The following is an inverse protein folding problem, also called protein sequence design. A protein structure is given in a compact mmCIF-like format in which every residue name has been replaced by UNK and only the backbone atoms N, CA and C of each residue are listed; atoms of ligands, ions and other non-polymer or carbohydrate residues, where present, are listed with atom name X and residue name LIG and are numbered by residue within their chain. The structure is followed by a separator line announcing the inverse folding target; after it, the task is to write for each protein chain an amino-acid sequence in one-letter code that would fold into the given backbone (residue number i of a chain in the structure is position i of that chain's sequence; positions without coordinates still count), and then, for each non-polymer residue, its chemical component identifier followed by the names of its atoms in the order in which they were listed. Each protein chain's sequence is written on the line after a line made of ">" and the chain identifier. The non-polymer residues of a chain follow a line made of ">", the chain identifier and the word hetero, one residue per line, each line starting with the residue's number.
data_IF_387396242506
#
_entry.id   IF_387396242506
#
_cell.length_a   1.000
_cell.length_b   1.000
_cell.length_c   1.000
_cell.angle_alpha   90.00
_cell.angle_beta   90.00
_cell.angle_gamma   90.00
#
_symmetry.space_group_name_H-M   'P 1'
#
loop_
_entity.id
_entity.type
_entity.pdbx_description
1 polymer ?
#
# COMPACT_ATOMS: atom_id res chain seq x y z
N UNK A 1 -10.25 14.53 0.28
CA UNK A 1 -10.41 12.58 -0.31
C UNK A 1 -9.38 11.79 0.11
N UNK A 2 -9.25 11.24 -0.65
CA UNK A 2 -7.69 10.15 -0.80
C UNK A 2 -6.43 10.61 -1.47
N UNK A 3 -5.27 10.55 -0.58
CA UNK A 3 -4.49 11.48 -1.74
C UNK A 3 -3.47 10.10 -2.07
N UNK A 4 -3.14 9.80 -3.07
CA UNK A 4 -1.34 9.19 -3.34
C UNK A 4 -0.21 9.95 -3.67
N UNK A 5 0.74 10.09 -2.71
CA UNK A 5 1.42 10.80 -3.18
C UNK A 5 2.99 10.18 -3.11
N UNK A 6 3.36 10.01 -4.43
CA UNK A 6 4.49 9.68 -4.54
C UNK A 6 5.65 10.18 -4.49
N UNK A 7 7.19 9.65 -3.67
CA UNK A 7 8.26 10.51 -3.35
C UNK A 7 9.38 10.14 -4.07
N UNK A 8 10.28 10.34 -5.09
CA UNK A 8 11.43 9.95 -4.87
C UNK A 8 12.85 10.47 -4.16
N UNK A 9 13.81 9.62 -3.58
CA UNK A 9 14.18 10.33 -2.35
C UNK A 9 15.70 9.46 -1.80
N UNK A 10 16.85 10.17 -1.50
CA UNK A 10 17.83 9.44 -1.67
C UNK A 10 17.81 8.22 -0.38
N UNK A 11 18.38 7.18 -0.68
CA UNK A 11 18.37 5.57 0.35
C UNK A 11 19.05 5.94 1.53
N UNK A 12 18.91 7.13 2.20
CA UNK A 12 20.16 7.04 3.51
C UNK A 12 19.42 7.29 4.76
N UNK A 13 20.43 6.63 5.66
CA UNK A 13 19.73 6.73 7.13
C UNK A 13 19.11 8.02 7.33
N UNK A 14 17.61 7.64 8.22
CA UNK A 14 16.89 8.79 8.68
C UNK A 14 16.30 10.00 7.23
N UNK A 15 16.49 9.54 5.77
CA UNK A 15 15.43 9.97 5.22
C UNK A 15 14.28 9.59 5.43
N UNK A 16 13.68 8.46 5.27
CA UNK A 16 12.48 8.29 5.83
C UNK A 16 11.67 8.82 6.97
N UNK A 17 12.80 8.71 8.48
CA UNK A 17 12.25 9.28 9.25
C UNK A 17 11.51 11.01 9.13
N UNK A 18 12.44 11.57 8.30
CA UNK A 18 12.27 12.89 8.25
C UNK A 18 11.19 13.30 7.47
N UNK A 19 10.93 12.37 6.42
CA UNK A 19 9.52 12.26 5.71
C UNK A 19 8.09 12.15 6.68
N UNK A 20 8.15 10.89 7.46
CA UNK A 20 7.18 11.27 8.20
C UNK A 20 7.06 11.33 9.40
N UNK A 21 8.53 12.14 10.11
CA UNK A 21 8.42 13.12 11.57
C UNK A 21 7.43 14.12 10.48
N UNK A 22 7.51 14.78 9.35
CA UNK A 22 6.86 16.31 8.60
C UNK A 22 5.10 15.67 9.19
N UNK A 23 4.90 14.53 8.69
CA UNK A 23 3.33 14.07 9.10
C UNK A 23 2.97 14.36 10.70
N UNK A 24 3.74 13.32 11.01
CA UNK A 24 3.58 13.71 12.81
C UNK A 24 3.51 15.04 13.25
N UNK A 25 4.44 15.70 12.71
CA UNK A 25 4.55 17.39 13.10
C UNK A 25 3.61 17.85 13.65
N UNK A 26 2.57 17.66 11.83
CA UNK A 26 1.71 18.89 11.96
C UNK A 26 0.19 18.11 11.56
N UNK A 27 0.10 16.53 12.72
CA UNK A 27 -0.86 15.45 13.33
C UNK A 27 -1.67 15.47 11.51
N UNK A 28 -0.71 14.88 10.48
CA UNK A 28 -1.41 14.35 9.47
C UNK A 28 -1.63 13.02 9.45
N UNK A 29 -2.84 12.07 9.06
CA UNK A 29 -2.59 11.08 9.21
C UNK A 29 -2.35 10.80 7.98
N UNK A 30 -1.57 9.20 8.48
CA UNK A 30 -1.13 8.22 7.09
C UNK A 30 -1.80 7.24 7.56
N UNK A 31 -2.42 6.37 5.92
CA UNK A 31 -3.07 5.38 6.08
C UNK A 31 -2.48 4.64 5.81
N UNK A 32 -2.07 4.32 4.82
CA UNK A 32 -0.31 3.63 3.91
C UNK A 32 0.89 3.91 3.70
N UNK A 33 1.80 3.68 4.12
CA UNK A 33 3.36 4.26 3.48
C UNK A 33 3.68 2.47 3.02
N UNK A 34 4.33 2.56 1.90
CA UNK A 34 5.31 1.64 1.48
C UNK A 34 6.60 2.32 0.72
N UNK A 35 7.67 1.78 0.77
CA UNK A 35 9.05 2.39 0.54
C UNK A 35 9.82 0.97 0.01
N UNK A 36 10.88 1.28 -0.80
CA UNK A 36 11.62 0.58 -1.37
C UNK A 36 12.43 1.25 -2.28
N UNK A 37 14.31 0.66 -2.57
CA UNK A 37 14.90 0.96 -3.36
C UNK A 37 14.17 0.60 -4.95
N UNK A 38 14.41 1.77 -6.12
CA UNK A 38 14.41 1.88 -7.53
C UNK A 38 15.36 0.50 -7.99
N UNK A 39 15.49 0.76 -9.38
CA UNK A 39 16.52 0.44 -9.77
C UNK A 39 17.71 0.78 -10.13
N UNK A 40 17.51 2.07 -9.38
CA UNK A 40 19.26 2.73 -8.57
C UNK A 40 19.00 3.12 -7.13
N UNK A 41 19.98 2.13 -6.86
CA UNK A 41 19.67 1.22 -5.19
C UNK A 41 20.21 2.82 -4.58
N UNK A 42 20.87 3.82 -4.90
CA UNK A 42 20.87 5.09 -3.71
C UNK A 42 19.25 5.76 -4.01
N UNK A 43 18.45 5.43 -4.76
CA UNK A 43 17.02 5.84 -4.59
C UNK A 43 16.07 5.25 -4.10
N UNK A 44 15.12 5.96 -3.18
CA UNK A 44 13.81 4.85 -2.93
C UNK A 44 12.79 5.80 -3.25
N UNK A 45 12.03 5.11 -3.91
CA UNK A 45 10.21 5.18 -3.75
C UNK A 45 9.42 4.90 -2.49
N UNK A 46 9.04 6.02 -2.41
CA UNK A 46 8.11 6.71 -1.14
C UNK A 46 6.51 6.50 -2.42
N UNK A 47 5.97 5.93 -1.30
CA UNK A 47 4.04 5.97 -1.91
C UNK A 47 3.51 6.62 -0.61
N UNK A 48 3.16 7.58 -0.24
CA UNK A 48 1.93 7.63 1.34
C UNK A 48 0.85 7.66 0.45
N UNK A 49 -0.33 6.77 1.32
CA UNK A 49 -1.84 7.41 0.99
C UNK A 49 -2.02 8.14 2.73
N UNK A 50 -2.63 9.24 2.48
CA UNK A 50 -3.21 9.96 3.72
C UNK A 50 -4.94 10.35 2.92
N UNK A 51 -5.57 10.64 3.55
CA UNK A 51 -6.62 11.67 3.66
C UNK A 51 -7.04 12.64 3.95
N UNK A 52 -7.02 13.93 2.77
CA UNK A 52 -6.39 15.07 3.24
C UNK A 52 -7.44 16.30 2.94
N UNK A 53 -7.50 17.61 2.81
CA UNK A 53 -8.40 18.28 2.13
C UNK A 53 -7.45 18.63 1.04
N UNK A 54 -7.34 19.79 0.09
CA UNK A 54 -7.17 20.10 -1.01
C UNK A 54 -5.62 20.90 -0.62
N UNK A 55 -6.60 21.84 0.46
CA UNK A 55 -5.09 22.97 1.48
C UNK A 55 -4.35 22.16 2.15
N UNK A 56 -4.77 21.04 3.03
CA UNK A 56 -3.45 20.39 3.72
C UNK A 56 -2.62 19.74 3.06
N UNK A 57 -3.22 18.87 1.15
CA UNK A 57 -2.35 18.52 0.65
C UNK A 57 -0.96 19.12 0.06
N UNK A 58 -1.58 20.08 -0.80
CA UNK A 58 -0.56 21.94 -0.87
C UNK A 58 0.54 21.87 0.02
N UNK A 59 0.34 22.20 1.03
CA UNK A 59 0.88 22.37 2.22
C UNK A 59 1.77 21.13 2.73
N UNK A 60 1.11 19.87 2.53
CA UNK A 60 1.81 18.75 2.37
C UNK A 60 3.09 18.54 1.45
N UNK A 61 2.70 18.69 -0.18
CA UNK A 61 3.64 18.74 -0.80
C UNK A 61 4.88 20.20 -0.73
N UNK A 62 4.68 21.24 -0.48
CA UNK A 62 5.30 22.09 -0.01
C UNK A 62 6.40 21.93 0.82
N UNK A 63 6.01 20.85 2.02
CA UNK A 63 7.14 20.36 3.16
C UNK A 63 7.92 19.77 2.81
N UNK A 64 7.28 18.65 1.80
CA UNK A 64 8.22 17.71 1.46
C UNK A 64 9.29 18.32 0.00
N UNK A 65 9.01 18.94 -0.58
CA UNK A 65 9.81 19.81 -1.43
C UNK A 65 11.04 20.53 -0.29
N UNK A 66 10.93 20.78 0.76
CA UNK A 66 12.16 21.29 1.30
C UNK A 66 12.99 20.27 2.36
N UNK A 67 12.61 19.21 1.89
CA UNK A 67 13.41 18.12 2.45
C UNK A 67 14.48 17.68 2.06
N UNK A 68 16.17 18.07 2.01
CA UNK A 68 16.79 18.17 1.29
C UNK A 68 16.87 16.64 0.57
N UNK A 69 16.65 15.47 1.22
CA UNK A 69 16.87 14.17 0.88
C UNK A 69 15.60 13.95 -0.20
N UNK A 70 14.32 14.79 -0.59
CA UNK A 70 13.62 14.41 -1.64
C UNK A 70 13.99 15.04 -2.94
N UNK A 71 14.21 14.34 -3.65
CA UNK A 71 14.43 15.00 -5.12
C UNK A 71 13.41 15.49 -5.94
N UNK A 72 12.34 14.60 -5.51
CA UNK A 72 11.09 14.68 -6.42
C UNK A 72 9.70 14.30 -5.49
N UNK A 73 8.13 15.08 -6.12
CA UNK A 73 7.33 14.77 -5.25
C UNK A 73 5.99 14.84 -6.44
N UNK A 74 5.35 14.09 -6.31
CA UNK A 74 4.06 13.91 -7.28
C UNK A 74 2.84 13.57 -6.89
N UNK A 75 1.85 14.25 -6.90
CA UNK A 75 0.65 13.27 -6.25
C UNK A 75 0.47 12.38 -7.55
N UNK A 76 0.01 11.07 -7.23
CA UNK A 76 -0.37 9.81 -8.17
C UNK A 76 -1.93 10.16 -8.65
N UNK A 77 -2.63 10.40 -7.44
CA UNK A 77 -4.04 10.41 -7.81
C UNK A 77 -4.49 11.91 -8.33
N UNK A 78 -3.78 12.41 -8.71
CA UNK A 78 -3.74 14.25 -9.43
C UNK A 78 -4.31 13.72 -10.91
N UNK A 79 -3.36 12.60 -11.82
CA UNK A 79 -3.72 11.73 -12.58
C UNK A 79 -4.39 10.62 -12.88
N UNK A 80 -4.54 10.35 -14.71
CA UNK A 80 -4.97 8.42 -14.66
C UNK A 80 -3.46 7.44 -13.85
N UNK A 81 -3.92 6.52 -12.99
CA UNK A 81 -2.31 5.92 -12.59
C UNK A 81 -2.95 4.03 -12.54
N UNK A 82 -2.05 3.98 -12.06
CA UNK A 82 -2.45 2.12 -11.34
C UNK A 82 -1.78 2.29 -10.21
N UNK A 83 -2.91 1.76 -9.58
CA UNK A 83 -2.77 1.63 -7.84
C UNK A 83 -3.10 0.20 -7.80
N UNK A 84 -2.16 -0.68 -6.83
CA UNK A 84 -1.95 -2.12 -6.12
C UNK A 84 -1.44 -2.37 -5.04
N UNK A 85 -1.62 -3.26 -4.46
CA UNK A 85 -1.24 -3.61 -3.16
C UNK A 85 -1.56 -5.20 -3.14
N UNK A 86 -0.34 -5.85 -1.79
CA UNK A 86 -0.44 -6.96 -1.75
C UNK A 86 -0.57 -7.33 -1.04
N UNK A 87 -1.49 -8.11 -0.17
CA UNK A 87 -1.99 -8.82 1.00
C UNK A 87 -1.74 -10.11 1.10
N UNK A 88 -1.27 -10.92 2.41
CA UNK A 88 -1.42 -12.02 3.34
C UNK A 88 -2.53 -11.88 4.19
N UNK A 89 -2.76 -12.71 3.96
CA UNK A 89 -4.18 -13.22 4.88
C UNK A 89 -4.40 -14.76 5.59
N UNK A 90 -4.17 -15.00 6.55
CA UNK A 90 -4.13 -16.30 7.10
C UNK A 90 -5.78 -16.51 7.97
N UNK A 91 -5.96 -17.62 7.45
CA UNK A 91 -7.41 -17.89 8.21
C UNK A 91 -7.45 -18.98 8.69
N UNK A 92 -9.08 -19.52 9.48
CA UNK A 92 -8.66 -20.82 10.33
C UNK A 92 -9.89 -21.66 8.61
N UNK A 93 -9.23 -22.86 8.80
CA UNK A 93 -9.68 -23.84 7.50
C UNK A 93 -9.41 -24.85 8.13
N UNK A 94 -10.58 -25.36 8.46
CA UNK A 94 -11.19 -26.98 9.19
C UNK A 94 -12.58 -27.53 8.17
N UNK A 95 -12.83 -28.65 7.88
CA UNK A 95 -13.90 -28.82 7.33
C UNK A 95 -14.47 -28.47 5.87
N UNK A 96 -15.81 -27.71 6.07
CA UNK A 96 -16.46 -26.93 4.75
C UNK A 96 -15.67 -26.12 4.56
N UNK A 97 -14.83 -25.28 6.08
CA UNK A 97 -14.33 -23.62 5.34
C UNK A 97 -13.25 -23.68 4.27
N UNK A 98 -12.39 -24.88 4.66
CA UNK A 98 -11.41 -25.68 3.48
C UNK A 98 -12.05 -24.84 2.37
N UNK A 99 -13.04 -25.46 1.63
CA UNK A 99 -13.32 -25.59 0.34
C UNK A 99 -13.88 -24.14 0.10
N UNK A 100 -14.56 -23.85 0.79
CA UNK A 100 -15.26 -22.28 0.97
C UNK A 100 -13.95 -20.92 0.59
N UNK A 101 -12.78 -21.30 1.79
CA UNK A 101 -11.74 -20.35 1.56
C UNK A 101 -11.22 -20.65 0.09
N UNK A 102 -11.28 -21.84 -0.26
CA UNK A 102 -9.93 -22.13 -1.90
C UNK A 102 -10.96 -21.41 -2.54
N UNK A 103 -12.33 -21.50 -2.83
CA UNK A 103 -12.95 -20.96 -3.80
C UNK A 103 -12.92 -19.52 -3.47
N UNK A 104 -13.58 -18.79 -2.71
CA UNK A 104 -12.92 -17.55 -2.78
C UNK A 104 -11.58 -17.02 -3.17
N UNK A 105 -10.73 -17.76 -2.69
CA UNK A 105 -9.43 -17.18 -3.07
C UNK A 105 -9.46 -17.28 -4.53
N UNK A 106 -9.71 -18.56 -5.41
CA UNK A 106 -9.62 -18.82 -6.97
C UNK A 106 -10.72 -17.40 -7.16
N UNK A 107 -11.59 -17.34 -7.15
CA UNK A 107 -12.29 -16.11 -7.61
C UNK A 107 -11.99 -14.79 -7.61
N UNK A 108 -11.40 -14.39 -6.53
CA UNK A 108 -10.63 -12.89 -6.45
C UNK A 108 -8.80 -13.18 -6.88
N UNK A 109 -8.36 -14.64 -7.13
CA UNK A 109 -7.62 -14.95 -8.28
C UNK A 109 -6.48 -14.77 -7.19
N UNK A 110 -6.43 -15.01 -5.62
CA UNK A 110 -5.30 -15.40 -4.75
C UNK A 110 -5.05 -16.24 -4.95
N UNK A 111 -3.85 -16.90 -4.06
CA UNK A 111 -3.17 -18.02 -4.09
C UNK A 111 -2.65 -18.47 -2.68
N UNK A 112 -3.56 -19.19 -2.44
CA UNK A 112 -3.04 -20.29 -1.01
C UNK A 112 -1.49 -20.50 -1.24
N UNK A 113 -0.40 -19.87 -0.21
CA UNK A 113 0.73 -19.97 -0.38
C UNK A 113 1.48 -20.55 0.75
N UNK A 114 0.37 -21.02 2.01
CA UNK A 114 0.73 -22.14 3.27
C UNK A 114 -0.58 -23.12 3.52
N UNK A 115 -0.44 -24.13 3.94
CA UNK A 115 -1.86 -24.82 4.36
C UNK A 115 -1.15 -25.74 5.57
N UNK A 116 -2.17 -25.74 6.69
CA UNK A 116 -1.85 -26.70 7.86
C UNK A 116 -2.77 -27.10 7.70
N UNK A 117 -3.31 -28.01 9.30
CA UNK A 117 -4.27 -28.59 9.22
C UNK A 117 -5.82 -28.35 9.55
N UNK A 118 -5.21 -26.54 10.03
CA UNK A 118 -6.51 -26.11 10.60
C UNK A 118 -6.70 -24.51 10.22
N UNK A 119 -5.05 -24.01 9.25
CA UNK A 119 -5.31 -23.08 8.61
C UNK A 119 -4.80 -23.10 6.93
N UNK A 120 -4.92 -21.96 6.48
CA UNK A 120 -4.45 -21.09 5.15
C UNK A 120 -3.71 -19.85 5.45
N UNK A 121 -2.64 -19.85 4.46
CA UNK A 121 -2.50 -17.94 4.58
C UNK A 121 -2.41 -18.10 2.58
N UNK A 122 -3.34 -17.51 2.58
CA UNK A 122 -3.77 -16.13 1.26
C UNK A 122 -2.62 -15.35 0.88
N UNK A 123 -2.67 -15.41 -0.45
CA UNK A 123 -1.43 -14.32 -0.93
C UNK A 123 -2.35 -13.77 -2.13
N UNK A 124 -2.97 -12.22 -2.09
CA UNK A 124 -3.99 -11.75 -2.86
C UNK A 124 -3.19 -10.23 -3.39
N UNK A 125 -3.20 -10.07 -4.67
CA UNK A 125 -3.15 -8.69 -5.33
C UNK A 125 -4.29 -7.65 -6.01
N UNK A 126 -4.11 -6.78 -5.86
CA UNK A 126 -5.25 -6.27 -6.06
C UNK A 126 -5.24 -4.43 -5.99
N UNK A 127 -6.31 -3.43 -6.55
CA UNK A 127 -6.91 -2.55 -5.47
C UNK A 127 -7.08 -2.24 -3.86
N UNK A 128 -7.02 -1.19 -3.06
CA UNK A 128 -7.46 -1.86 -1.75
C UNK A 128 -8.72 -2.17 -1.72
N UNK A 129 -9.71 -1.70 -2.62
CA UNK A 129 -10.72 -2.09 -2.40
C UNK A 129 -11.14 -3.68 -2.89
N UNK A 130 -10.68 -4.46 -3.55
CA UNK A 130 -10.77 -5.63 -3.91
C UNK A 130 -10.46 -6.20 -2.84
N UNK A 131 -9.02 -6.01 -1.80
CA UNK A 131 -8.67 -6.77 -1.01
C UNK A 131 -9.51 -6.65 0.10
N UNK A 132 -10.37 -5.35 0.17
CA UNK A 132 -11.26 -5.16 1.66
C UNK A 132 -12.37 -6.33 1.52
N UNK A 133 -12.80 -6.28 -0.24
CA UNK A 133 -14.03 -7.03 -0.25
C UNK A 133 -13.13 -8.79 -0.01
N UNK A 134 -12.36 -9.16 -0.22
CA UNK A 134 -12.10 -10.18 -0.06
C UNK A 134 -11.92 -10.73 1.84
N UNK A 135 -10.99 -9.82 2.08
CA UNK A 135 -11.13 -9.81 3.64
C UNK A 135 -12.96 -9.81 4.17
N UNK A 136 -13.75 -9.23 3.90
CA UNK A 136 -15.54 -9.77 3.87
C UNK A 136 -15.93 -10.21 3.69
N UNK A 137 -15.67 -10.97 2.29
CA UNK A 137 -16.07 -12.06 2.33
C UNK A 137 -15.87 -13.33 2.68
N UNK A 138 -14.29 -13.55 2.93
CA UNK A 138 -13.47 -14.27 4.00
C UNK A 138 -14.47 -14.66 5.80
N UNK A 139 -14.75 -13.46 5.81
CA UNK A 139 -14.98 -13.53 7.32
C UNK A 139 -16.62 -13.59 7.71
N UNK A 140 -17.12 -13.86 6.31
CA UNK A 140 -18.94 -14.27 6.39
C UNK A 140 -18.63 -16.30 6.38
N UNK A 141 -16.87 -16.61 5.97
CA UNK A 141 -16.98 -18.10 6.31
C UNK A 141 -16.28 -18.83 7.36
N UNK A 142 -15.16 -18.03 7.95
CA UNK A 142 -14.40 -18.26 8.60
C UNK A 142 -13.41 -16.96 9.40
N UNK A 143 -12.66 -17.41 10.03
CA UNK A 143 -12.25 -16.14 10.98
C UNK A 143 -10.83 -16.09 10.32
N UNK A 144 -11.18 -14.70 10.00
CA UNK A 144 -9.44 -13.97 10.21
C UNK A 144 -8.75 -13.97 11.41
N UNK A 145 -7.71 -14.70 11.45
CA UNK A 145 -6.21 -15.26 12.22
C UNK A 145 -5.53 -13.74 12.18
N UNK A 146 -4.68 -13.37 10.74
CA UNK A 146 -3.72 -12.69 11.02
C UNK A 146 -3.71 -11.90 9.30
N UNK A 147 -3.39 -10.27 9.33
CA UNK A 147 -3.64 -9.54 8.07
C UNK A 147 -1.96 -9.00 7.96
N UNK A 148 -1.58 -9.14 6.57
CA UNK A 148 -0.32 -8.46 6.76
C UNK A 148 -0.54 -7.50 5.06
N UNK A 149 0.00 -6.24 5.03
CA UNK A 149 -0.64 -5.35 4.11
C UNK A 149 1.13 -4.99 3.30
N UNK A 150 0.75 -4.41 2.43
CA UNK A 150 2.16 -4.21 1.81
C UNK A 150 1.99 -2.44 1.47
N UNK A 151 0.46 -2.11 1.90
CA UNK A 151 0.36 -0.59 1.69
C UNK A 151 0.53 0.16 0.21
N UNK A 152 0.10 0.83 -0.44
CA UNK A 152 -0.58 1.29 -1.96
C UNK A 152 0.90 1.34 -2.28
N UNK A 153 1.37 0.84 -4.02
CA UNK A 153 2.62 1.09 -4.54
C UNK A 153 1.55 1.61 -6.06
N UNK A 154 1.41 2.57 -6.04
CA UNK A 154 1.27 3.83 -7.27
C UNK A 154 2.28 4.40 -8.85
N UNK A 155 1.89 4.24 -9.81
CA UNK A 155 2.09 4.58 -10.56
C UNK A 155 1.63 5.49 -11.92
N UNK A 156 1.86 6.25 -12.34
CA UNK A 156 1.11 7.26 -13.13
C UNK A 156 1.41 6.28 -14.98
N UNK A 157 -0.26 6.33 -15.40
CA UNK A 157 -0.49 6.26 -16.87
C UNK A 157 0.50 6.71 -18.01
N UNK A 158 0.54 6.12 -19.21
CA UNK A 158 1.29 6.75 -20.44
C UNK A 158 2.73 7.04 -19.99
N UNK A 159 3.47 8.17 -20.19
CA UNK A 159 4.51 8.26 -20.82
C UNK A 159 5.05 8.99 -19.48
N UNK A 160 4.16 9.65 -18.29
CA UNK A 160 4.54 10.11 -17.26
C UNK A 160 5.28 9.30 -16.18
N UNK A 161 6.03 9.45 -15.75
CA UNK A 161 7.22 9.20 -14.76
C UNK A 161 7.88 9.71 -13.93
N UNK A 162 8.18 9.04 -12.63
CA UNK A 162 8.79 9.71 -11.63
C UNK A 162 10.00 9.39 -11.68
N UNK A 163 11.11 10.30 -12.26
CA UNK A 163 12.25 9.87 -12.23
C UNK A 163 13.39 10.74 -12.21
N UNK A 164 14.65 10.58 -11.49
CA UNK A 164 15.85 11.39 -10.86
C UNK A 164 15.67 13.08 -12.61
#
# INVERSE_FOLDING_TARGET
>A
MKHIISLLMENQPGSLSRVVGLFSQRGYNIESLNVSPTDDETLSRLNITTASSEMQLEQIQKQLHKLIDVLKVQEVTAVEHIERELMMVKVKASGFARAEVKRTADIFRGQIVDVTASQYTVQLAGTSEKLDAFITALSEVTEVVEVARSGIVGIARGERALKA
#
